data_IF_483619166131
#
_entry.id   IF_483619166131
#
_cell.length_a   1.000
_cell.length_b   1.000
_cell.length_c   1.000
_cell.angle_alpha   90.00
_cell.angle_beta   90.00
_cell.angle_gamma   90.00
#
_symmetry.space_group_name_H-M   'P 1'
#
loop_
_entity.id
_entity.type
_entity.pdbx_description
1 polymer ?
#
# COMPACT_ATOMS: atom_id res chain seq x y z
N UNK A 1 -30.64 -4.70 21.09
CA UNK A 1 -30.71 -6.19 19.97
C UNK A 1 -31.20 -7.25 20.35
N UNK A 2 -32.42 -7.46 19.75
CA UNK A 2 -33.37 -8.51 19.69
C UNK A 2 -32.59 -10.05 19.38
N UNK A 3 -32.82 -10.84 20.67
CA UNK A 3 -32.16 -11.86 20.73
C UNK A 3 -33.22 -12.88 20.40
N UNK A 4 -33.14 -14.02 19.57
CA UNK A 4 -33.52 -15.33 18.91
C UNK A 4 -32.95 -16.37 19.79
N UNK A 5 -34.10 -17.33 20.07
CA UNK A 5 -33.17 -18.83 20.35
C UNK A 5 -34.18 -19.57 19.39
N UNK A 6 -33.49 -20.14 18.56
CA UNK A 6 -33.98 -21.10 17.62
C UNK A 6 -33.31 -22.84 18.19
N UNK A 7 -34.51 -23.46 18.52
CA UNK A 7 -34.93 -24.55 18.32
C UNK A 7 -35.00 -25.68 17.40
N UNK A 8 -34.09 -26.75 17.13
CA UNK A 8 -34.42 -27.40 16.22
C UNK A 8 -34.90 -29.12 17.09
N UNK A 9 -35.52 -29.84 16.49
CA UNK A 9 -36.43 -31.30 17.06
C UNK A 9 -35.89 -32.22 15.91
N UNK A 10 -35.15 -33.24 16.07
CA UNK A 10 -35.05 -33.82 15.06
C UNK A 10 -35.00 -35.22 15.54
N UNK A 11 -35.11 -36.50 14.99
CA UNK A 11 -35.36 -37.80 15.73
C UNK A 11 -33.79 -38.34 14.45
N UNK A 12 -33.61 -37.93 13.36
CA UNK A 12 -33.02 -38.26 12.63
C UNK A 12 -31.12 -38.53 12.70
N UNK A 13 -31.38 -37.69 14.00
CA UNK A 13 -30.01 -37.27 14.83
C UNK A 13 -29.56 -38.31 16.28
N UNK A 14 -30.93 -39.00 16.40
CA UNK A 14 -30.58 -39.85 17.46
C UNK A 14 -29.36 -41.04 17.68
N UNK A 15 -28.74 -41.38 16.27
CA UNK A 15 -27.65 -41.94 16.21
C UNK A 15 -26.25 -41.54 15.82
N UNK A 16 -26.03 -40.14 16.30
CA UNK A 16 -25.15 -39.37 16.00
C UNK A 16 -24.92 -38.44 17.38
N UNK A 17 -25.52 -38.49 18.35
CA UNK A 17 -25.55 -38.23 19.68
C UNK A 17 -24.43 -38.73 20.50
N UNK A 18 -23.19 -38.27 21.09
CA UNK A 18 -21.94 -38.84 21.40
C UNK A 18 -22.85 -39.13 22.86
N UNK A 19 -22.42 -40.18 23.40
CA UNK A 19 -23.21 -41.02 24.76
C UNK A 19 -22.97 -40.24 26.12
N UNK A 20 -22.49 -39.22 26.20
CA UNK A 20 -22.22 -38.34 26.86
C UNK A 20 -23.68 -36.90 27.00
N UNK A 21 -23.79 -37.11 25.97
CA UNK A 21 -25.22 -35.81 25.36
C UNK A 21 -24.48 -34.91 25.27
N UNK A 22 -23.24 -34.65 25.03
CA UNK A 22 -22.66 -33.20 25.48
C UNK A 22 -22.00 -32.89 23.64
N UNK A 23 -23.30 -33.12 22.71
CA UNK A 23 -22.77 -33.52 21.25
C UNK A 23 -23.02 -34.34 20.47
N UNK A 24 -22.81 -33.95 19.04
CA UNK A 24 -22.72 -35.22 17.92
C UNK A 24 -21.44 -35.22 17.35
N UNK A 25 -21.54 -36.61 16.65
CA UNK A 25 -20.30 -36.77 16.20
C UNK A 25 -20.42 -36.72 14.34
N UNK A 26 -19.53 -36.09 13.83
CA UNK A 26 -19.42 -36.07 12.76
C UNK A 26 -19.39 -37.06 11.78
N UNK A 27 -20.72 -36.79 11.61
CA UNK A 27 -21.06 -37.76 10.36
C UNK A 27 -21.79 -37.27 9.28
N UNK A 28 -21.81 -37.94 8.18
CA UNK A 28 -22.15 -37.26 6.80
C UNK A 28 -23.69 -36.94 6.88
N UNK A 29 -24.23 -38.06 7.91
CA UNK A 29 -26.24 -37.64 8.67
C UNK A 29 -25.98 -36.00 8.85
N UNK A 30 -24.99 -35.89 9.73
CA UNK A 30 -25.46 -34.83 10.77
C UNK A 30 -24.63 -33.61 9.96
N UNK A 31 -23.95 -33.82 9.19
CA UNK A 31 -23.10 -32.40 8.11
C UNK A 31 -24.58 -32.19 7.37
N UNK A 32 -25.30 -33.35 6.70
CA UNK A 32 -26.51 -33.08 5.90
C UNK A 32 -27.70 -32.44 6.56
N UNK A 33 -27.89 -32.47 7.62
CA UNK A 33 -28.81 -32.09 8.85
C UNK A 33 -28.30 -30.64 9.58
N UNK A 34 -27.40 -30.50 9.53
CA UNK A 34 -26.36 -29.25 9.83
C UNK A 34 -26.80 -28.10 8.52
N UNK A 35 -26.31 -28.60 7.47
CA UNK A 35 -26.70 -27.85 6.06
C UNK A 35 -28.06 -27.15 5.91
N UNK A 36 -28.82 -28.20 5.86
CA UNK A 36 -30.63 -27.74 6.18
C UNK A 36 -31.14 -26.82 7.08
N UNK A 37 -30.90 -27.20 8.41
CA UNK A 37 -30.91 -26.29 9.46
C UNK A 37 -30.15 -24.82 9.32
N UNK A 38 -29.04 -24.96 8.43
CA UNK A 38 -28.57 -23.49 8.39
C UNK A 38 -29.05 -23.04 7.58
N UNK A 39 -29.96 -23.56 6.26
CA UNK A 39 -30.55 -22.91 5.35
C UNK A 39 -32.06 -22.41 5.72
N UNK A 40 -32.14 -23.06 6.64
CA UNK A 40 -33.90 -22.85 7.39
C UNK A 40 -33.88 -21.80 8.23
N UNK A 41 -32.41 -21.32 8.97
CA UNK A 41 -32.47 -20.45 10.23
C UNK A 41 -32.06 -18.98 8.88
N UNK A 42 -31.08 -19.03 8.17
CA UNK A 42 -30.54 -18.08 7.37
C UNK A 42 -31.79 -17.62 6.53
N UNK A 43 -32.85 -18.51 6.02
CA UNK A 43 -34.04 -18.04 5.32
C UNK A 43 -35.33 -17.38 6.38
N UNK A 44 -34.90 -18.07 7.68
CA UNK A 44 -36.04 -17.09 8.60
C UNK A 44 -35.56 -16.26 9.64
N UNK A 45 -34.37 -15.95 9.61
CA UNK A 45 -33.45 -14.60 9.82
C UNK A 45 -33.99 -13.68 8.26
N UNK A 46 -33.62 -13.96 7.31
CA UNK A 46 -33.86 -12.89 6.44
C UNK A 46 -35.09 -12.49 6.34
N UNK A 47 -36.51 -13.80 6.44
CA UNK A 47 -37.91 -13.19 6.21
C UNK A 47 -38.48 -12.12 7.70
N UNK A 48 -37.63 -12.50 9.04
CA UNK A 48 -37.47 -11.26 10.15
C UNK A 48 -36.90 -10.00 10.38
N UNK A 49 -35.81 -10.35 9.09
CA UNK A 49 -34.84 -9.26 8.78
C UNK A 49 -35.69 -8.02 7.56
N UNK A 50 -36.07 -8.59 7.03
CA UNK A 50 -36.42 -7.91 5.56
C UNK A 50 -37.25 -6.49 5.98
N UNK A 51 -37.60 -5.87 6.42
CA UNK A 51 -38.57 -5.20 6.72
C UNK A 51 -37.19 -3.72 7.05
N UNK A 52 -36.46 -4.33 8.59
CA UNK A 52 -35.26 -3.72 8.81
C UNK A 52 -34.36 -3.27 7.54
N UNK A 53 -34.11 -4.70 6.91
CA UNK A 53 -33.02 -4.20 5.48
C UNK A 53 -33.31 -3.56 4.68
N UNK A 54 -34.52 -3.68 4.50
CA UNK A 54 -35.31 -2.41 3.75
C UNK A 54 -35.05 -1.12 3.84
N UNK A 55 -35.49 -0.88 5.52
CA UNK A 55 -34.82 0.30 6.04
C UNK A 55 -33.42 1.09 5.69
N UNK A 56 -32.52 -0.14 6.06
CA UNK A 56 -30.82 0.21 6.43
C UNK A 56 -30.46 0.68 4.89
N UNK A 57 -31.06 -0.21 3.73
CA UNK A 57 -30.91 0.06 2.76
C UNK A 57 -31.54 1.03 2.23
N UNK A 58 -32.55 1.28 2.76
CA UNK A 58 -32.77 2.88 2.06
C UNK A 58 -32.28 4.27 2.74
N UNK A 59 -31.66 4.15 3.76
CA UNK A 59 -31.13 4.99 4.83
C UNK A 59 -29.57 5.19 4.23
N UNK A 60 -28.89 4.25 4.00
CA UNK A 60 -27.38 4.03 3.35
C UNK A 60 -27.61 4.65 1.64
N UNK A 61 -29.03 4.28 0.98
CA UNK A 61 -29.00 5.12 -0.33
C UNK A 61 -29.15 6.59 -0.08
N UNK A 62 -30.09 7.02 0.57
CA UNK A 62 -30.08 8.57 1.17
C UNK A 62 -29.21 9.29 1.56
N UNK A 63 -28.22 8.70 2.32
CA UNK A 63 -27.09 9.37 2.98
C UNK A 63 -26.21 9.50 1.92
N UNK A 64 -26.01 8.54 0.86
CA UNK A 64 -25.07 8.37 -0.16
C UNK A 64 -25.26 9.00 -1.63
N UNK A 65 -26.58 9.96 -1.63
CA UNK A 65 -27.26 10.33 -2.96
C UNK A 65 -26.75 10.99 -3.71
N UNK A 66 -26.11 12.22 -3.18
CA UNK A 66 -25.25 12.80 -3.77
C UNK A 66 -24.17 12.32 -4.53
N UNK A 67 -23.47 11.57 -3.89
CA UNK A 67 -22.28 11.43 -4.33
C UNK A 67 -23.00 10.08 -5.45
N UNK A 68 -23.58 9.03 -5.66
CA UNK A 68 -24.54 8.52 -6.62
C UNK A 68 -24.62 9.02 -7.25
N UNK A 69 -25.44 10.44 -7.98
CA UNK A 69 -25.78 10.78 -8.89
C UNK A 69 -24.34 11.23 -9.63
N UNK A 70 -22.74 11.56 -8.77
CA UNK A 70 -21.69 11.80 -9.50
C UNK A 70 -21.51 10.55 -10.27
N UNK A 71 -22.06 9.33 -10.06
CA UNK A 71 -21.51 8.32 -11.29
C UNK A 71 -22.03 8.09 -12.61
N UNK A 72 -22.03 7.41 -13.21
CA UNK A 72 -22.41 7.15 -14.72
C UNK A 72 -23.74 6.17 -14.43
N UNK A 73 -24.69 5.38 -15.28
CA UNK A 73 -25.71 5.09 -15.01
C UNK A 73 -25.39 2.94 -14.72
N UNK A 74 -24.10 2.72 -15.37
CA UNK A 74 -23.60 1.59 -14.98
C UNK A 74 -22.90 1.65 -13.36
N UNK A 75 -22.01 2.70 -13.11
CA UNK A 75 -21.92 2.69 -11.75
C UNK A 75 -22.74 2.33 -10.71
N UNK A 76 -24.27 3.34 -10.87
CA UNK A 76 -25.28 3.38 -10.09
C UNK A 76 -25.99 2.18 -9.66
N UNK A 77 -25.87 1.49 -10.48
CA UNK A 77 -26.70 0.06 -11.09
C UNK A 77 -25.75 -0.84 -9.86
N UNK A 78 -24.18 -0.78 -10.26
CA UNK A 78 -23.50 -1.52 -9.93
C UNK A 78 -23.30 -1.20 -8.29
N UNK A 79 -23.41 -0.26 -7.56
CA UNK A 79 -23.64 0.07 -5.91
C UNK A 79 -25.25 -0.47 -5.67
N UNK A 80 -26.26 -0.37 -6.45
CA UNK A 80 -27.50 -0.75 -6.12
C UNK A 80 -27.27 -2.26 -6.16
N UNK A 81 -27.01 -2.80 -6.99
CA UNK A 81 -26.41 -4.20 -7.21
C UNK A 81 -26.01 -4.50 -5.76
N UNK A 82 -24.65 -3.77 -5.46
CA UNK A 82 -23.79 -4.29 -4.17
C UNK A 82 -24.79 -4.51 -2.78
N UNK A 83 -25.25 -3.34 -2.74
CA UNK A 83 -25.95 -2.89 -1.99
C UNK A 83 -27.23 -4.48 -1.58
N UNK A 84 -28.00 -4.61 -2.15
CA UNK A 84 -28.90 -5.75 -2.64
C UNK A 84 -28.25 -6.71 -2.11
N UNK A 85 -27.02 -7.26 -2.80
CA UNK A 85 -26.13 -8.51 -2.66
C UNK A 85 -25.72 -8.74 -0.95
N UNK A 86 -25.16 -7.85 -0.25
CA UNK A 86 -24.57 -7.54 0.71
C UNK A 86 -25.63 -7.93 1.79
N UNK A 87 -26.74 -7.38 1.67
CA UNK A 87 -27.42 -7.75 2.69
C UNK A 87 -28.28 -8.54 2.65
N UNK A 88 -28.16 -9.18 1.58
CA UNK A 88 -29.34 -10.66 1.25
C UNK A 88 -27.93 -11.66 2.22
N UNK A 89 -26.88 -11.96 1.92
CA UNK A 89 -25.68 -12.58 1.99
C UNK A 89 -25.40 -12.18 3.68
N UNK A 90 -25.60 -10.94 3.96
CA UNK A 90 -25.58 -10.95 6.00
C UNK A 90 -26.64 -10.40 6.35
N UNK A 91 -27.61 -10.37 6.64
CA UNK A 91 -28.58 -10.44 7.29
C UNK A 91 -28.29 -9.10 8.61
N UNK A 92 -27.65 -9.35 8.88
CA UNK A 92 -26.98 -9.19 10.19
C UNK A 92 -26.15 -8.05 9.96
N UNK A 93 -25.96 -7.17 8.84
CA UNK A 93 -25.05 -6.26 8.59
C UNK A 93 -25.07 -4.94 9.68
N UNK A 94 -24.13 -4.24 9.98
CA UNK A 94 -24.27 -3.08 10.19
C UNK A 94 -24.98 -1.92 10.03
N UNK A 95 -25.74 -0.99 10.14
CA UNK A 95 -25.73 0.17 8.70
C UNK A 95 -24.77 1.07 8.88
N UNK A 96 -23.77 1.21 10.17
CA UNK A 96 -22.08 2.28 9.82
C UNK A 96 -21.10 1.24 8.75
N UNK A 97 -21.15 -0.55 9.04
CA UNK A 97 -20.68 -0.91 7.98
C UNK A 97 -20.89 -0.84 6.57
N UNK A 98 -22.11 -1.30 6.62
CA UNK A 98 -22.77 -1.14 5.19
C UNK A 98 -22.68 0.37 4.39
N UNK A 99 -22.58 1.72 4.95
CA UNK A 99 -22.08 2.75 4.65
C UNK A 99 -20.84 2.66 3.82
N UNK A 100 -19.78 2.30 5.28
CA UNK A 100 -18.79 2.21 4.51
C UNK A 100 -17.99 1.80 3.64
N UNK A 101 -18.79 0.92 3.45
CA UNK A 101 -18.35 -0.37 2.22
C UNK A 101 -19.02 0.28 0.98
N UNK A 102 -19.80 0.93 0.88
CA UNK A 102 -20.39 1.65 -0.42
C UNK A 102 -20.15 2.75 -0.38
N UNK A 103 -19.42 3.74 0.49
CA UNK A 103 -18.46 4.90 0.12
C UNK A 103 -17.24 4.39 -0.48
N UNK A 104 -16.45 2.84 -0.16
CA UNK A 104 -15.77 2.61 -0.84
C UNK A 104 -15.88 2.07 -2.39
N UNK A 105 -16.89 1.27 -2.29
CA UNK A 105 -17.06 1.05 -3.73
C UNK A 105 -17.63 2.15 -4.39
N UNK A 106 -18.39 3.05 -4.09
CA UNK A 106 -18.51 4.65 -4.91
C UNK A 106 -17.04 5.29 -4.98
N UNK A 107 -16.00 5.67 -4.55
CA UNK A 107 -14.90 5.55 -4.67
C UNK A 107 -13.71 4.83 -5.59
N UNK A 108 -13.83 3.64 -5.60
CA UNK A 108 -13.39 2.34 -6.79
C UNK A 108 -14.48 3.17 -8.00
N UNK A 109 -15.55 3.12 -8.47
CA UNK A 109 -16.07 2.88 -9.29
C UNK A 109 -16.00 5.04 -9.83
N UNK A 110 -15.66 5.83 -9.03
CA UNK A 110 -15.14 7.06 -9.79
C UNK A 110 -13.59 7.10 -9.76
N UNK A 111 -12.94 5.82 -10.10
CA UNK A 111 -11.47 6.11 -10.05
C UNK A 111 -11.26 5.14 -11.58
N UNK A 112 -10.22 6.34 -12.52
CA UNK A 112 -9.94 5.37 -14.25
C UNK A 112 -9.66 4.41 -13.82
N UNK A 113 -8.73 3.51 -12.88
CA UNK A 113 -8.72 2.17 -12.81
C UNK A 113 -9.24 1.61 -11.75
N UNK A 114 -10.42 1.59 -11.56
CA UNK A 114 -10.97 0.93 -9.64
C UNK A 114 -11.82 -0.30 -10.58
N UNK A 115 -12.32 -0.47 -11.82
CA UNK A 115 -12.20 -2.11 -12.20
C UNK A 115 -11.06 -2.98 -11.90
N UNK A 116 -9.84 -2.34 -12.25
CA UNK A 116 -8.61 -3.20 -12.24
C UNK A 116 -8.13 -3.29 -10.99
N UNK A 117 -8.60 -2.41 -9.86
CA UNK A 117 -8.02 -2.51 -8.17
C UNK A 117 -9.11 -3.50 -8.16
N UNK A 118 -10.84 -3.43 -7.82
CA UNK A 118 -11.34 -4.19 -7.56
C UNK A 118 -10.97 -5.86 -8.17
N UNK A 119 -10.40 -6.30 -9.66
CA UNK A 119 -10.18 -7.31 -9.99
C UNK A 119 -8.72 -7.61 -9.36
N UNK A 120 -7.44 -6.89 -8.75
CA UNK A 120 -6.81 -7.23 -7.80
C UNK A 120 -7.18 -7.78 -6.27
N UNK A 121 -8.06 -6.68 -6.12
CA UNK A 121 -8.36 -7.33 -4.39
C UNK A 121 -9.06 -8.48 -4.68
N UNK A 122 -9.73 -8.75 -5.60
CA UNK A 122 -10.50 -9.86 -5.79
C UNK A 122 -9.54 -11.66 -5.62
N UNK A 123 -8.21 -11.21 -6.29
CA UNK A 123 -7.18 -12.09 -6.37
C UNK A 123 -6.66 -12.14 -5.04
N UNK A 124 -6.59 -11.42 -4.21
CA UNK A 124 -5.34 -11.35 -2.78
C UNK A 124 -6.25 -12.84 -1.81
N UNK A 125 -5.46 -13.13 -1.28
CA UNK A 125 -5.54 -14.09 0.00
C UNK A 125 -6.42 -13.19 1.02
N UNK A 126 -6.47 -13.51 2.28
CA UNK A 126 -6.56 -12.83 3.15
C UNK A 126 -5.14 -12.30 4.03
N UNK A 127 -4.20 -12.89 3.84
CA UNK A 127 -2.88 -12.88 4.40
C UNK A 127 -2.62 -11.40 3.35
N UNK A 128 -2.63 -11.39 2.11
CA UNK A 128 -2.56 -10.50 1.37
C UNK A 128 -2.97 -8.97 1.73
N UNK A 129 -4.08 -9.05 1.93
CA UNK A 129 -5.05 -8.16 2.51
C UNK A 129 -4.37 -7.45 3.38
N UNK A 130 -4.40 -8.25 4.52
CA UNK A 130 -3.71 -7.54 6.09
C UNK A 130 -2.56 -7.33 5.79
N UNK A 131 -1.52 -7.70 4.98
CA UNK A 131 -0.41 -6.82 4.84
C UNK A 131 -0.55 -6.10 4.09
N UNK A 132 -1.20 -5.53 3.07
CA UNK A 132 -1.90 -4.98 2.29
C UNK A 132 -2.33 -3.34 3.26
N UNK A 133 -3.27 -3.75 4.47
CA UNK A 133 -4.05 -3.18 5.40
C UNK A 133 -2.39 -2.14 6.09
N UNK A 134 -1.43 -3.25 6.71
CA UNK A 134 -0.80 -2.90 7.55
C UNK A 134 0.20 -1.45 6.73
N UNK A 135 0.58 -2.23 5.46
CA UNK A 135 0.93 -1.09 4.81
C UNK A 135 0.30 0.57 4.90
N UNK A 136 -0.90 0.06 4.09
CA UNK A 136 -1.84 1.69 4.23
C UNK A 136 -2.15 2.21 5.53
N UNK A 137 -1.71 1.70 6.73
CA UNK A 137 -1.92 2.04 7.72
C UNK A 137 -0.64 3.34 8.32
N UNK A 138 0.24 2.44 7.58
CA UNK A 138 1.97 2.91 7.79
C UNK A 138 2.33 4.13 7.48
N UNK A 139 1.75 3.81 5.85
CA UNK A 139 2.09 4.55 4.69
C UNK A 139 1.32 5.25 3.72
N UNK A 140 1.10 6.97 3.48
CA UNK A 140 0.18 7.15 2.64
C UNK A 140 0.69 6.96 1.40
N UNK A 141 -0.68 6.54 0.33
CA UNK A 141 -0.46 5.90 -0.84
C UNK A 141 0.41 7.17 -1.93
N UNK A 142 0.45 8.09 -1.54
CA UNK A 142 1.68 9.31 -2.50
C UNK A 142 3.12 8.88 -1.88
N UNK A 143 3.01 8.81 -0.80
CA UNK A 143 4.56 8.70 -0.04
C UNK A 143 5.33 6.77 -0.83
N UNK A 144 4.22 5.76 -0.87
CA UNK A 144 4.62 4.42 -1.15
C UNK A 144 4.79 4.52 -2.53
N UNK A 145 3.98 5.90 -3.64
CA UNK A 145 4.41 5.85 -4.69
C UNK A 145 5.79 6.51 -5.30
N UNK A 146 6.20 7.61 -4.47
CA UNK A 146 7.27 8.18 -3.97
C UNK A 146 8.24 7.05 -3.86
N UNK A 147 8.64 6.09 -3.21
CA UNK A 147 9.73 5.30 -2.80
C UNK A 147 9.60 4.22 -3.91
N UNK A 148 8.20 3.70 -4.45
CA UNK A 148 8.55 2.93 -5.61
C UNK A 148 8.82 3.69 -7.09
N UNK A 149 8.52 4.60 -6.96
CA UNK A 149 8.81 5.06 -8.06
C UNK A 149 10.52 5.68 -7.99
N UNK A 150 11.28 5.68 -6.83
CA UNK A 150 12.66 6.43 -6.41
C UNK A 150 13.42 4.71 -6.96
N UNK A 151 13.16 3.70 -6.40
CA UNK A 151 13.49 2.51 -6.39
C UNK A 151 13.55 1.85 -8.16
N UNK A 152 12.24 2.22 -9.10
CA UNK A 152 12.27 2.34 -9.83
C UNK A 152 13.21 3.30 -10.93
N UNK A 153 13.31 4.29 -10.57
CA UNK A 153 14.34 4.79 -11.44
C UNK A 153 15.90 4.30 -10.84
N UNK A 154 16.34 3.74 -9.66
CA UNK A 154 17.62 3.16 -9.29
C UNK A 154 17.86 1.76 -10.37
N UNK A 155 16.95 1.15 -10.30
CA UNK A 155 16.93 -0.42 -11.18
C UNK A 155 17.30 0.56 -12.59
N UNK A 156 16.40 1.29 -13.36
CA UNK A 156 17.18 1.39 -14.57
C UNK A 156 18.54 1.65 -14.85
N UNK A 157 18.98 2.71 -13.83
CA UNK A 157 20.61 2.91 -13.73
C UNK A 157 21.19 1.89 -13.76
N UNK A 158 21.19 0.93 -13.25
CA UNK A 158 21.89 -0.07 -12.41
C UNK A 158 21.80 -0.94 -13.90
N UNK A 159 20.44 -1.03 -14.44
CA UNK A 159 20.97 -1.80 -15.81
C UNK A 159 20.78 -1.30 -16.90
N UNK A 160 21.35 0.25 -16.79
CA UNK A 160 22.02 0.74 -18.02
C UNK A 160 23.48 0.88 -18.07
N UNK A 161 23.75 1.01 -17.02
CA UNK A 161 25.67 0.22 -16.26
C UNK A 161 25.87 -1.06 -16.41
N UNK A 162 24.86 -1.81 -16.54
CA UNK A 162 24.92 -3.39 -16.41
C UNK A 162 25.32 -3.41 -18.74
N UNK A 163 24.10 -2.73 -19.23
CA UNK A 163 24.76 -2.84 -20.83
C UNK A 163 25.90 -2.33 -21.14
N UNK A 164 25.96 -0.88 -20.49
CA UNK A 164 27.17 -0.28 -20.80
C UNK A 164 28.65 -0.65 -20.43
N UNK A 165 28.83 -1.48 -19.39
CA UNK A 165 29.52 -2.69 -19.23
C UNK A 165 29.62 -4.18 -20.07
N UNK A 166 28.74 -4.57 -20.54
CA UNK A 166 28.65 -5.57 -21.41
C UNK A 166 29.28 -5.09 -22.85
N UNK A 167 28.64 -3.77 -23.33
CA UNK A 167 28.96 -3.24 -24.58
C UNK A 167 30.73 -2.79 -24.49
N UNK A 168 31.35 -3.43 -25.36
CA UNK A 168 32.70 -3.01 -25.19
C UNK A 168 33.53 -2.27 -26.32
N UNK A 169 32.30 -1.13 -26.69
CA UNK A 169 32.62 -0.06 -27.77
C UNK A 169 32.06 1.08 -26.84
N UNK A 170 31.50 1.02 -26.04
CA UNK A 170 31.29 2.12 -25.07
C UNK A 170 32.07 2.82 -24.88
N UNK A 171 32.35 4.53 -25.19
CA UNK A 171 33.55 5.44 -24.65
C UNK A 171 32.93 5.80 -22.88
N UNK A 172 33.79 5.32 -22.35
CA UNK A 172 33.85 5.50 -20.62
C UNK A 172 33.62 6.85 -20.45
N UNK A 173 34.03 7.84 -20.76
CA UNK A 173 34.06 9.15 -20.54
C UNK A 173 32.84 9.72 -21.13
N UNK A 174 32.29 9.78 -22.30
CA UNK A 174 30.85 10.10 -22.86
C UNK A 174 29.62 9.51 -21.89
N UNK A 175 29.77 8.52 -21.83
CA UNK A 175 28.42 7.47 -21.53
C UNK A 175 28.31 6.92 -20.10
N UNK A 176 29.46 6.48 -19.80
CA UNK A 176 29.36 5.62 -18.31
C UNK A 176 29.60 6.99 -17.19
N UNK A 177 30.52 7.51 -17.48
CA UNK A 177 30.11 8.54 -16.27
C UNK A 177 29.82 9.95 -15.80
N UNK A 178 29.26 10.44 -17.18
CA UNK A 178 27.64 11.16 -16.57
C UNK A 178 26.67 10.33 -16.10
N UNK A 179 26.48 8.88 -16.28
CA UNK A 179 25.41 8.49 -15.80
C UNK A 179 25.71 7.68 -14.21
N UNK A 180 27.18 7.70 -14.00
CA UNK A 180 27.67 7.38 -12.96
C UNK A 180 27.57 8.82 -11.53
N UNK A 181 27.93 9.77 -12.57
CA UNK A 181 28.14 10.87 -11.55
C UNK A 181 26.44 11.87 -11.23
N UNK A 182 25.20 10.76 -11.86
CA UNK A 182 23.76 11.64 -11.35
C UNK A 182 23.43 10.18 -10.72
N UNK A 183 24.31 9.14 -10.32
CA UNK A 183 23.93 7.90 -9.52
C UNK A 183 24.92 7.73 -8.29
N UNK A 184 25.64 8.93 -7.70
CA UNK A 184 26.70 8.66 -6.35
C UNK A 184 26.06 7.80 -5.38
N UNK A 185 24.43 7.50 -5.51
CA UNK A 185 23.89 6.83 -4.12
C UNK A 185 24.67 5.41 -4.47
N UNK A 186 25.13 5.06 -5.79
CA UNK A 186 25.58 3.54 -5.87
C UNK A 186 27.32 3.00 -4.78
N UNK A 187 27.93 4.07 -4.50
CA UNK A 187 28.78 4.50 -3.57
C UNK A 187 28.25 4.59 -2.13
N UNK A 188 27.06 4.48 -1.67
CA UNK A 188 26.82 4.61 -0.35
C UNK A 188 25.95 6.00 -0.20
N UNK A 189 24.71 5.94 0.38
CA UNK A 189 23.67 7.20 0.42
C UNK A 189 24.68 8.64 0.96
N UNK A 190 26.02 8.43 1.90
CA UNK A 190 26.29 9.78 2.22
C UNK A 190 27.29 10.52 1.12
N UNK A 191 27.56 9.83 -0.05
CA UNK A 191 27.82 10.38 -1.33
C UNK A 191 27.10 11.02 -2.62
N UNK A 192 25.61 10.30 -1.89
CA UNK A 192 24.59 10.85 -2.08
C UNK A 192 24.27 12.67 -2.32
N UNK A 193 25.31 13.32 -1.83
CA UNK A 193 25.43 15.15 -2.14
C UNK A 193 25.69 15.73 -3.31
N UNK A 194 25.25 16.57 -3.19
CA UNK A 194 25.10 17.95 -4.58
C UNK A 194 26.72 18.10 -4.43
N UNK A 195 27.35 18.13 -3.81
CA UNK A 195 28.46 18.72 -3.45
C UNK A 195 29.81 17.83 -3.88
N UNK A 196 29.59 17.41 -5.27
CA UNK A 196 31.19 16.99 -6.14
C UNK A 196 31.61 18.03 -7.18
N UNK A 197 32.82 17.07 -7.56
CA UNK A 197 33.41 17.28 -8.92
C UNK A 197 33.87 17.00 -9.53
N UNK A 198 33.79 16.54 -10.74
CA UNK A 198 34.61 15.60 -11.82
C UNK A 198 35.45 16.07 -12.70
N UNK A 199 36.16 15.11 -12.90
CA UNK A 199 37.23 15.51 -13.88
C UNK A 199 37.78 17.06 -14.15
N UNK A 200 38.48 17.15 -12.71
CA UNK A 200 38.65 18.53 -12.37
C UNK A 200 40.22 18.68 -11.71
N UNK A 201 41.33 19.10 -12.33
CA UNK A 201 42.59 19.36 -11.20
C UNK A 201 42.42 19.17 -9.96
N UNK A 202 43.49 18.55 -9.31
CA UNK A 202 43.00 18.35 -7.39
C UNK A 202 43.06 19.87 -6.85
N UNK A 203 43.96 20.62 -7.32
CA UNK A 203 44.03 22.35 -6.93
C UNK A 203 42.69 23.22 -7.37
N UNK A 204 41.89 22.80 -8.50
CA UNK A 204 40.46 23.31 -8.71
C UNK A 204 39.71 22.50 -7.96
N UNK A 205 39.76 21.49 -7.85
CA UNK A 205 38.69 20.73 -6.48
C UNK A 205 38.83 21.29 -4.72
N UNK A 206 40.03 21.67 -4.84
CA UNK A 206 40.18 22.10 -3.17
C UNK A 206 39.39 23.09 -3.39
N UNK A 207 39.83 24.20 -4.38
CA UNK A 207 39.43 25.95 -4.70
C UNK A 207 37.61 25.88 -4.44
N UNK A 208 37.03 24.86 -4.82
CA UNK A 208 35.76 25.20 -5.24
C UNK A 208 34.91 24.29 -4.66
N UNK A 209 35.20 22.82 -3.84
CA UNK A 209 34.63 22.44 -2.80
C UNK A 209 35.31 23.56 -1.13
N UNK A 210 35.85 24.04 -0.97
CA UNK A 210 36.50 24.56 0.14
C UNK A 210 36.76 26.37 0.19
N UNK A 211 35.76 26.76 -0.69
CA UNK A 211 36.12 28.38 -0.76
C UNK A 211 36.34 29.64 0.37
N UNK A 212 36.53 28.83 1.50
CA UNK A 212 36.33 30.42 2.42
C UNK A 212 37.74 29.75 3.88
N UNK A 213 38.49 28.99 2.93
CA UNK A 213 39.31 28.05 4.19
C UNK A 213 40.50 28.55 3.62
N UNK A 214 41.87 29.41 3.96
CA UNK A 214 43.15 29.30 3.78
C UNK A 214 43.83 27.66 3.37
N UNK A 215 43.27 27.22 2.23
CA UNK A 215 44.79 25.78 2.11
C UNK A 215 46.05 26.50 1.49
N UNK A 216 46.66 25.96 2.23
CA UNK A 216 48.37 25.49 1.50
C UNK A 216 48.26 24.59 0.29
N UNK A 217 47.76 25.10 -1.06
CA UNK A 217 47.77 24.11 -1.77
C UNK A 217 49.10 23.66 -2.38
N UNK A 218 50.76 23.89 -1.41
CA UNK A 218 51.74 23.56 -1.67
C UNK A 218 51.75 22.21 -0.65
N UNK A 219 50.58 21.76 0.04
CA UNK A 219 50.56 20.28 0.91
C UNK A 219 49.93 19.37 -0.17
N UNK A 220 49.49 20.00 -1.28
CA UNK A 220 49.01 19.12 -2.19
C UNK A 220 49.61 18.19 -3.20
N UNK A 221 49.77 16.75 -2.32
CA UNK A 221 50.96 16.34 -3.15
C UNK A 221 50.12 15.66 -4.59
N UNK A 222 50.72 16.04 -5.69
CA UNK A 222 50.34 15.98 -6.99
C UNK A 222 48.96 16.82 -7.58
N UNK A 223 48.98 18.06 -7.31
CA UNK A 223 48.11 19.05 -7.46
C UNK A 223 47.21 19.10 -8.84
N UNK A 224 48.25 18.35 -9.68
CA UNK A 224 47.72 18.35 -11.73
C UNK A 224 46.72 17.06 -11.41
N UNK A 225 47.05 15.66 -10.86
CA UNK A 225 45.77 14.53 -10.72
C UNK A 225 44.89 15.53 -11.08
N UNK A 226 43.88 14.64 -12.13
CA UNK A 226 42.25 14.71 -12.24
C UNK A 226 41.90 13.70 -11.80
N UNK A 227 41.58 13.04 -10.90
CA UNK A 227 40.37 11.94 -10.03
C UNK A 227 39.00 11.95 -11.01
N UNK A 228 38.69 11.12 -11.09
CA UNK A 228 37.14 10.91 -11.78
C UNK A 228 36.27 11.48 -11.43
N UNK A 229 36.18 10.98 -10.32
CA UNK A 229 34.80 11.75 -9.29
C UNK A 229 35.21 12.13 -7.72
N UNK A 230 35.17 13.35 -7.24
CA UNK A 230 35.04 13.88 -5.59
C UNK A 230 34.18 13.99 -5.23
N UNK A 231 33.07 13.16 -4.28
CA UNK A 231 32.13 13.07 -3.64
C UNK A 231 32.61 13.92 -2.28
N UNK A 232 32.22 15.06 -1.86
CA UNK A 232 32.10 15.18 -0.19
C UNK A 232 31.30 14.26 0.58
N UNK A 233 31.66 13.72 1.48
CA UNK A 233 30.87 12.79 2.30
C UNK A 233 29.62 14.16 3.25
N UNK A 234 28.37 13.99 3.10
CA UNK A 234 27.23 14.20 3.61
C UNK A 234 27.28 13.98 5.23
N UNK A 235 27.84 15.05 6.26
CA UNK A 235 27.92 14.91 7.34
C UNK A 235 26.62 15.76 8.42
N UNK A 236 26.10 16.83 7.59
CA UNK A 236 25.06 17.40 8.16
C UNK A 236 23.74 16.30 8.11
N UNK A 237 22.94 15.90 9.15
CA UNK A 237 21.48 15.47 9.30
C UNK A 237 20.62 17.24 10.00
N UNK A 238 19.30 17.92 8.87
CA UNK A 238 19.06 18.67 9.26
C UNK A 238 17.73 17.91 9.28
N UNK A 239 17.60 17.66 11.27
CA UNK A 239 15.98 17.69 11.22
C UNK A 239 15.11 18.41 11.56
N UNK A 240 14.08 18.12 10.49
CA UNK A 240 12.80 19.39 10.66
C UNK A 240 11.57 18.80 11.35
N UNK A 241 11.89 19.45 12.85
CA UNK A 241 10.56 19.03 13.57
C UNK A 241 9.61 19.33 13.89
N UNK A 242 8.62 19.10 13.20
CA UNK A 242 7.28 19.64 12.94
C UNK A 242 6.61 20.89 13.89
N UNK A 243 7.23 20.94 15.33
CA UNK A 243 6.81 21.11 16.96
C UNK A 243 7.77 22.72 16.88
N UNK A 244 8.34 22.99 15.36
CA UNK A 244 8.84 24.12 16.32
C UNK A 244 10.29 24.57 16.72
N UNK A 245 11.47 23.50 16.90
CA UNK A 245 12.98 23.52 17.27
C UNK A 245 13.40 23.47 15.75
N UNK A 246 13.80 24.51 15.43
CA UNK A 246 14.72 24.49 14.14
C UNK A 246 16.53 23.91 15.09
N UNK A 247 16.70 22.83 15.01
CA UNK A 247 17.88 22.10 15.64
C UNK A 247 19.22 22.49 14.25
N UNK A 248 20.14 23.00 14.49
CA UNK A 248 21.07 23.52 14.05
C UNK A 248 22.18 22.45 13.64
N UNK A 249 23.11 22.29 12.14
CA UNK A 249 23.53 21.18 12.50
C UNK A 249 24.53 20.47 13.67
N UNK A 250 25.18 21.75 13.98
CA UNK A 250 25.76 21.99 15.01
C UNK A 250 25.39 21.30 16.72
N UNK A 251 23.66 21.20 16.45
CA UNK A 251 23.57 21.24 18.21
C UNK A 251 23.21 19.50 17.99
N UNK A 252 23.77 18.72 17.35
CA UNK A 252 23.59 17.13 16.89
C UNK A 252 25.05 16.74 17.03
N UNK A 253 25.81 16.52 17.78
CA UNK A 253 26.90 15.63 18.15
C UNK A 253 26.83 14.88 19.46
#
# INVERSE_FOLDING_TARGET
AKRYTIIVKSDDLIDDVLPDWSGFISSPNMESVYRCIKSEVDEFIKSVMKDHLNEVRLDVIKDVRDELETLNITGQRNISAFIEKVTDENPIITPDYLHSAVEAMISIERAKKGELLHSHLGQMTPDQIDKLTDILTSWDVDDIATVIGEIDKRIVVIEAIQRIYDDKTTEELHTLHPLILNARWLFGAQFDSPMFVSNSALTTVVKNLFKEEDYDLDEISNPRRRPDIICLKQFSLKAVCTDRIDLTAGEIM
#
